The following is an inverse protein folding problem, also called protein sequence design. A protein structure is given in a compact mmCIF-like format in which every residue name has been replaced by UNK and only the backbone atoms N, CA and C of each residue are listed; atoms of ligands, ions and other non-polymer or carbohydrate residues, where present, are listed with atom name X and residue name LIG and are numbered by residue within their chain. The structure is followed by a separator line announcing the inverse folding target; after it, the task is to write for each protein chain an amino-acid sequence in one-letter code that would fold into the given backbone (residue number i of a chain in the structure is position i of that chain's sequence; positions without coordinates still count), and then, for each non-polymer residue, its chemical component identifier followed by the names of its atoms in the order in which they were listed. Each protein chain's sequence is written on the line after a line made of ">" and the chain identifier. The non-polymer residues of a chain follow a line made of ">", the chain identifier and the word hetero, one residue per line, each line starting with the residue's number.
data_IF_857532241651
#
_entry.id   IF_857532241651
#
_cell.length_a   1.000
_cell.length_b   1.000
_cell.length_c   1.000
_cell.angle_alpha   90.00
_cell.angle_beta   90.00
_cell.angle_gamma   90.00
#
_symmetry.space_group_name_H-M   'P 1'
#
loop_
_entity.id
_entity.type
_entity.pdbx_description
1 polymer ?
#
# COMPACT_ATOMS: atom_id res chain seq x y z
N UNK A 1 -24.82 13.04 -2.49
CA UNK A 1 -23.80 11.08 -2.39
C UNK A 1 -22.87 11.69 -3.41
N UNK A 2 -21.54 11.21 -2.33
CA UNK A 2 -20.61 11.39 -3.81
C UNK A 2 -20.49 11.00 -5.32
N UNK A 3 -20.93 10.85 -6.42
CA UNK A 3 -21.16 9.85 -7.60
C UNK A 3 -19.59 8.84 -7.70
N UNK A 4 -19.86 8.17 -6.72
CA UNK A 4 -18.75 7.14 -6.70
C UNK A 4 -18.24 6.41 -8.36
N UNK A 5 -19.44 6.47 -8.83
CA UNK A 5 -19.45 5.46 -10.31
C UNK A 5 -18.51 6.65 -11.14
N UNK A 6 -18.46 7.98 -11.32
CA UNK A 6 -17.94 8.90 -11.67
C UNK A 6 -16.79 9.16 -11.33
N UNK A 7 -16.41 9.28 -10.07
CA UNK A 7 -14.91 9.32 -9.29
C UNK A 7 -13.99 7.82 -10.31
N UNK A 8 -14.87 6.72 -9.99
CA UNK A 8 -14.47 5.30 -10.21
C UNK A 8 -13.96 5.46 -11.49
N UNK A 9 -14.43 5.89 -12.52
CA UNK A 9 -14.46 5.54 -13.99
C UNK A 9 -13.15 6.91 -14.33
N UNK A 10 -13.25 7.89 -13.65
CA UNK A 10 -12.29 9.12 -13.70
C UNK A 10 -10.73 8.03 -13.19
N UNK A 11 -10.68 8.08 -12.28
CA UNK A 11 -9.51 7.44 -11.43
C UNK A 11 -8.66 6.72 -12.44
N UNK A 12 -9.36 5.36 -13.40
CA UNK A 12 -9.32 4.48 -14.04
C UNK A 12 -9.01 5.22 -15.09
N UNK A 13 -9.91 5.76 -15.80
CA UNK A 13 -8.76 6.89 -16.85
C UNK A 13 -7.67 7.69 -16.89
N UNK A 14 -7.48 8.37 -15.78
CA UNK A 14 -6.22 9.38 -15.69
C UNK A 14 -5.17 8.07 -15.10
N UNK A 15 -5.08 6.73 -14.30
CA UNK A 15 -4.51 6.15 -14.55
C UNK A 15 -3.73 5.54 -15.69
N UNK A 16 -4.87 4.84 -16.53
CA UNK A 16 -4.40 4.34 -17.64
C UNK A 16 -3.95 5.04 -18.73
N UNK A 17 -3.99 6.72 -18.87
CA UNK A 17 -3.13 7.31 -19.76
C UNK A 17 -1.51 7.85 -18.72
N UNK A 18 -1.52 7.37 -17.54
CA UNK A 18 -0.01 7.51 -16.85
C UNK A 18 0.70 6.30 -16.85
N UNK A 19 0.25 5.16 -17.24
CA UNK A 19 0.94 3.53 -17.25
C UNK A 19 1.97 3.80 -18.01
N UNK A 20 2.56 5.19 -19.09
CA UNK A 20 3.83 4.83 -19.65
C UNK A 20 4.53 5.83 -18.58
N UNK A 21 3.98 6.84 -18.10
CA UNK A 21 5.01 7.71 -16.98
C UNK A 21 5.31 6.24 -15.63
N UNK A 22 4.48 5.53 -14.99
CA UNK A 22 4.29 4.56 -14.08
C UNK A 22 5.84 3.45 -14.92
N UNK A 23 5.49 2.96 -15.62
CA UNK A 23 6.86 2.70 -16.29
C UNK A 23 7.77 2.97 -16.78
N UNK A 24 8.19 3.87 -16.77
CA UNK A 24 9.51 4.55 -16.74
C UNK A 24 10.30 4.97 -15.65
N UNK A 25 9.15 5.42 -14.25
CA UNK A 25 9.25 5.63 -13.58
C UNK A 25 10.31 4.30 -12.66
N UNK A 26 9.39 3.46 -12.61
CA UNK A 26 9.96 1.73 -12.08
C UNK A 26 11.47 1.67 -12.55
N UNK A 27 12.11 2.06 -13.59
CA UNK A 27 12.96 1.92 -14.21
C UNK A 27 14.53 2.59 -13.74
N UNK A 28 13.89 4.05 -13.16
CA UNK A 28 14.74 5.09 -12.13
C UNK A 28 14.46 5.20 -10.60
N UNK A 29 13.44 4.68 -10.43
CA UNK A 29 12.85 4.60 -8.32
C UNK A 29 12.06 4.09 -8.59
N UNK A 30 11.32 4.37 -7.53
CA UNK A 30 9.86 4.53 -7.11
C UNK A 30 8.79 5.50 -7.90
N UNK A 31 8.00 5.06 -8.96
CA UNK A 31 6.69 6.20 -8.35
C UNK A 31 5.54 6.36 -7.78
N UNK A 32 5.20 7.31 -7.66
CA UNK A 32 3.89 7.59 -6.60
C UNK A 32 3.30 8.28 -7.70
N UNK A 33 1.97 7.41 -7.37
CA UNK A 33 0.74 8.33 -7.54
C UNK A 33 0.28 9.54 -6.65
N UNK A 34 0.72 10.54 -7.38
CA UNK A 34 0.44 11.99 -6.36
C UNK A 34 -0.46 12.71 -7.36
N UNK A 35 -2.09 13.32 -6.23
CA UNK A 35 -2.72 13.86 -6.90
C UNK A 35 -3.82 14.29 -5.48
N UNK A 36 -4.92 15.00 -5.73
CA UNK A 36 -5.93 15.71 -5.24
C UNK A 36 -7.03 15.43 -5.45
N UNK A 37 -8.16 14.96 -5.07
CA UNK A 37 -9.85 14.65 -5.38
C UNK A 37 -10.43 15.40 -4.59
N UNK A 38 -10.60 16.57 -5.37
CA UNK A 38 -11.92 17.71 -5.18
C UNK A 38 -13.41 17.64 -5.05
N UNK A 39 -14.21 17.67 -4.06
CA UNK A 39 -15.65 16.80 -4.09
C UNK A 39 -16.26 17.88 -3.78
N UNK A 40 -16.11 19.43 -4.81
CA UNK A 40 -16.65 20.52 -5.10
C UNK A 40 -18.30 20.83 -5.53
N UNK A 41 -18.68 19.44 -6.25
CA UNK A 41 -20.33 19.19 -6.10
C UNK A 41 -20.46 18.06 -6.62
N UNK A 42 -21.61 17.84 -6.51
CA UNK A 42 -22.37 15.97 -7.00
C UNK A 42 -22.30 15.72 -8.20
N UNK A 43 -22.05 16.85 -9.20
CA UNK A 43 -21.98 16.46 -10.48
C UNK A 43 -20.68 15.98 -11.45
N UNK A 44 -19.50 16.92 -10.79
CA UNK A 44 -18.47 16.95 -11.19
C UNK A 44 -17.24 16.73 -10.73
N UNK A 45 -16.56 15.78 -9.70
CA UNK A 45 -15.28 15.48 -9.41
C UNK A 45 -14.17 15.79 -9.98
N UNK A 46 -13.45 16.72 -9.27
CA UNK A 46 -11.86 17.25 -9.93
C UNK A 46 -11.03 16.42 -9.57
N UNK A 47 -10.36 15.45 -10.80
CA UNK A 47 -9.07 14.92 -10.06
C UNK A 47 -8.07 15.21 -10.87
N UNK A 48 -7.28 15.90 -9.90
CA UNK A 48 -5.75 15.69 -10.73
C UNK A 48 -4.96 14.69 -10.50
N UNK A 49 -3.97 14.24 -10.82
CA UNK A 49 -3.52 13.33 -10.74
C UNK A 49 -1.81 13.22 -12.11
N UNK A 50 -0.83 12.77 -10.86
CA UNK A 50 0.61 12.29 -12.04
C UNK A 50 1.55 11.79 -11.59
N UNK A 51 2.01 11.52 -11.79
CA UNK A 51 3.70 10.61 -11.52
C UNK A 51 4.55 11.08 -11.12
N UNK A 52 5.07 11.10 -9.57
CA UNK A 52 6.60 11.66 -9.18
C UNK A 52 7.18 10.23 -8.92
N UNK A 53 8.71 10.26 -9.02
CA UNK A 53 9.69 9.55 -9.04
C UNK A 53 10.38 9.86 -7.76
N UNK A 54 10.80 9.23 -6.69
CA UNK A 54 11.42 9.11 -5.93
C UNK A 54 12.73 7.84 -6.08
N UNK A 55 13.98 7.91 -5.26
CA UNK A 55 14.95 7.05 -5.14
C UNK A 55 14.88 6.27 -4.54
N UNK A 56 14.48 6.67 -3.06
CA UNK A 56 14.53 5.58 -2.01
C UNK A 56 13.12 5.13 -0.65
N UNK A 57 12.04 6.03 -1.42
CA UNK A 57 11.02 6.25 -0.61
C UNK A 57 10.06 5.94 -0.85
N UNK A 58 8.81 5.11 -0.07
CA UNK A 58 7.73 4.34 -0.56
C UNK A 58 6.72 5.16 0.15
N UNK A 59 6.26 6.34 0.27
CA UNK A 59 5.44 6.82 1.51
C UNK A 59 4.25 7.02 0.92
N UNK A 60 3.48 6.26 1.93
CA UNK A 60 1.91 6.58 1.67
C UNK A 60 1.23 7.88 2.52
N UNK A 61 0.30 9.32 2.20
CA UNK A 61 0.01 9.81 2.63
C UNK A 61 -1.11 10.17 1.69
N UNK A 62 -2.25 9.69 2.87
CA UNK A 62 -3.90 10.32 2.94
C UNK A 62 -4.32 11.52 3.74
N UNK A 63 -4.57 12.48 3.14
CA UNK A 63 -4.53 13.72 4.18
C UNK A 63 -6.01 14.53 3.67
N UNK A 64 -7.40 14.46 4.42
CA UNK A 64 -8.37 15.02 3.95
C UNK A 64 -8.48 16.23 4.51
N UNK A 65 -9.03 17.05 3.81
CA UNK A 65 -8.88 18.85 4.28
C UNK A 65 -10.15 19.12 3.97
N UNK A 66 -11.55 19.31 4.77
CA UNK A 66 -12.54 19.82 3.77
C UNK A 66 -13.29 18.85 2.95
N UNK A 67 -13.50 19.47 1.62
CA UNK A 67 -14.05 18.79 0.87
C UNK A 67 -12.76 18.53 -0.50
N UNK A 68 -11.18 18.38 0.02
CA UNK A 68 -10.43 17.97 -0.86
C UNK A 68 -9.90 16.78 -0.43
N UNK A 69 -9.48 15.82 -1.19
CA UNK A 69 -8.49 14.64 -0.66
C UNK A 69 -7.25 14.82 -1.29
N UNK A 70 -6.37 15.07 -0.70
CA UNK A 70 -4.61 14.92 -1.69
C UNK A 70 -3.90 13.61 -0.78
N UNK A 71 -3.44 13.14 -1.89
CA UNK A 71 -3.03 12.01 -1.42
C UNK A 71 -1.79 11.33 -2.31
N UNK A 72 -0.79 10.92 -1.47
CA UNK A 72 0.75 10.09 -2.28
C UNK A 72 0.56 8.75 -2.14
N UNK A 73 0.64 7.88 -3.40
CA UNK A 73 0.54 6.31 -3.42
C UNK A 73 1.76 5.78 -3.64
N UNK A 74 2.97 5.01 -3.47
CA UNK A 74 3.43 4.18 -4.39
C UNK A 74 3.13 2.97 -5.36
N UNK A 75 3.75 2.98 -6.28
CA UNK A 75 2.98 2.27 -7.46
C UNK A 75 3.97 0.72 -7.78
N UNK A 76 3.89 -0.35 -7.36
CA UNK A 76 4.57 -1.35 -7.40
C UNK A 76 4.69 -2.26 -9.10
N UNK A 77 3.65 -1.98 -9.81
CA UNK A 77 3.08 -2.40 -11.23
C UNK A 77 2.30 -1.62 -11.52
N UNK A 78 2.93 -1.62 -13.26
CA UNK A 78 2.40 -1.13 -13.98
C UNK A 78 0.91 -1.15 -14.76
N UNK A 79 0.05 -2.32 -14.26
CA UNK A 79 -0.84 -2.92 -14.71
C UNK A 79 -1.84 -1.91 -14.25
N UNK A 80 -2.62 -1.08 -14.96
CA UNK A 80 -3.83 0.39 -14.83
C UNK A 80 -5.04 -0.27 -13.92
N UNK A 81 -5.32 -1.76 -14.33
CA UNK A 81 -6.14 -2.13 -13.52
C UNK A 81 -5.82 -2.34 -11.77
N UNK A 82 -4.68 -3.27 -11.52
CA UNK A 82 -3.97 -3.41 -10.30
C UNK A 82 -3.69 -1.79 -9.60
N UNK A 83 -3.38 -0.97 -10.19
CA UNK A 83 -3.30 0.42 -9.45
C UNK A 83 -4.26 0.81 -9.50
N UNK A 84 -5.44 0.66 -10.04
CA UNK A 84 -6.43 1.76 -9.49
C UNK A 84 -7.26 1.15 -8.30
N UNK A 85 -7.37 -0.31 -8.45
CA UNK A 85 -7.95 -0.85 -7.07
C UNK A 85 -7.11 -0.54 -6.16
N UNK A 86 -5.99 -0.78 -6.08
CA UNK A 86 -4.98 0.26 -4.91
C UNK A 86 -5.15 1.45 -4.53
N UNK A 87 -5.59 2.38 -5.63
CA UNK A 87 -5.84 3.49 -5.22
C UNK A 87 -7.15 4.07 -4.37
N UNK A 88 -8.13 2.97 -5.36
CA UNK A 88 -9.39 2.87 -5.05
C UNK A 88 -9.38 2.76 -3.30
N UNK A 89 -8.73 1.76 -3.18
CA UNK A 89 -8.78 0.97 -1.37
C UNK A 89 -7.81 2.04 -0.68
N UNK A 90 -7.43 2.58 -0.83
CA UNK A 90 -6.01 3.90 -0.50
C UNK A 90 -7.40 4.99 -0.03
N UNK A 91 -8.10 5.62 -0.93
CA UNK A 91 -9.04 6.86 -0.93
C UNK A 91 -10.11 6.29 0.04
N UNK A 92 -10.52 4.91 0.37
CA UNK A 92 -11.62 4.72 1.17
C UNK A 92 -10.78 4.36 2.20
N UNK A 93 -9.69 4.86 2.62
CA UNK A 93 -8.72 4.63 4.04
C UNK A 93 -9.15 2.96 4.33
N UNK A 94 -9.17 2.33 3.53
CA UNK A 94 -9.06 0.50 3.58
C UNK A 94 -8.01 0.08 3.85
N UNK A 95 -6.27 0.74 2.83
CA UNK A 95 -5.23 0.82 2.99
C UNK A 95 -4.28 0.45 4.13
N UNK A 96 -4.84 1.05 5.55
CA UNK A 96 -4.19 0.69 7.03
C UNK A 96 -4.37 -0.55 7.09
N UNK A 97 -5.01 -1.80 6.44
CA UNK A 97 -4.56 -3.25 6.48
C UNK A 97 -4.11 -3.36 5.48
N UNK A 98 -2.92 -2.67 4.66
CA UNK A 98 -2.70 -2.92 3.63
C UNK A 98 -0.27 -3.12 3.93
N UNK A 99 -0.24 -1.99 4.41
CA UNK A 99 0.74 -1.00 4.95
C UNK A 99 1.28 -1.78 6.37
N UNK A 100 2.27 -2.44 6.01
CA UNK A 100 2.99 -3.40 6.75
C UNK A 100 4.16 -2.77 7.69
N UNK A 101 3.86 -2.09 8.59
CA UNK A 101 4.85 -0.96 9.56
C UNK A 101 4.82 -1.18 10.93
N UNK A 102 6.16 -1.08 12.08
CA UNK A 102 5.47 -1.01 13.47
C UNK A 102 4.87 -0.53 14.19
N UNK A 103 4.05 -1.68 14.81
CA UNK A 103 2.97 -1.60 15.76
C UNK A 103 1.55 -2.11 14.81
N UNK A 104 1.44 -2.41 13.67
CA UNK A 104 0.98 -3.19 13.01
C UNK A 104 0.24 -4.94 13.75
N UNK A 105 -1.08 -4.79 14.10
CA UNK A 105 -1.11 -5.69 14.76
C UNK A 105 -1.97 -6.91 13.14
N UNK A 106 -1.31 -8.41 12.98
CA UNK A 106 -1.83 -8.83 12.02
C UNK A 106 -2.56 -10.18 12.69
N UNK A 107 -3.95 -10.63 12.38
CA UNK A 107 -4.33 -11.56 12.60
C UNK A 107 -4.87 -12.84 11.99
N UNK A 108 -4.71 -14.31 12.28
CA UNK A 108 -4.70 -15.63 11.59
C UNK A 108 -3.51 -15.62 11.47
N UNK A 109 -3.17 -17.10 10.30
CA UNK A 109 -1.47 -17.53 9.65
C UNK A 109 -0.45 -16.21 9.59
N UNK A 110 -0.04 -15.85 10.00
CA UNK A 110 0.97 -14.55 9.65
C UNK A 110 1.58 -14.63 7.93
N UNK A 111 2.13 -16.29 7.50
CA UNK A 111 2.75 -16.49 6.51
C UNK A 111 1.32 -16.18 5.73
N UNK A 112 0.25 -16.53 5.51
CA UNK A 112 -0.50 -16.47 4.66
C UNK A 112 -1.21 -14.76 4.69
N UNK A 113 -0.96 -14.21 5.44
CA UNK A 113 -1.30 -12.71 5.57
C UNK A 113 -0.54 -11.89 4.99
N UNK A 114 0.89 -12.42 4.90
CA UNK A 114 1.88 -11.65 4.44
C UNK A 114 1.85 -12.18 2.81
N UNK A 115 1.69 -13.37 2.33
CA UNK A 115 1.02 -13.64 0.74
C UNK A 115 0.27 -13.01 0.17
N UNK A 116 -1.00 -12.59 1.44
CA UNK A 116 -2.01 -12.03 0.79
C UNK A 116 -1.71 -10.72 0.37
N UNK A 117 -0.73 -10.23 1.17
CA UNK A 117 -0.42 -8.42 1.25
C UNK A 117 0.93 -8.44 0.14
N UNK A 118 1.05 -9.82 -0.64
CA UNK A 118 2.30 -9.42 -1.75
C UNK A 118 3.76 -10.36 -1.10
N UNK A 119 3.88 -9.85 0.28
CA UNK A 119 5.13 -10.52 0.51
C UNK A 119 5.58 -12.40 0.03
N UNK A 120 6.50 -11.95 -0.60
CA UNK A 120 6.88 -13.93 -0.88
C UNK A 120 8.06 -14.11 0.36
N UNK A 121 7.32 -14.66 1.38
CA UNK A 121 8.50 -15.12 2.84
C UNK A 121 9.38 -16.53 2.23
N UNK A 122 10.32 -16.35 1.93
CA UNK A 122 11.35 -17.07 2.03
C UNK A 122 11.87 -17.85 3.32
N UNK A 123 11.66 -17.45 4.51
CA UNK A 123 11.75 -17.95 5.58
C UNK A 123 11.54 -17.41 7.05
N UNK A 124 11.26 -18.25 8.10
CA UNK A 124 10.72 -18.02 8.91
C UNK A 124 11.06 -18.25 10.62
N UNK A 125 11.55 -17.34 11.29
CA UNK A 125 11.34 -18.53 12.85
C UNK A 125 10.97 -17.99 13.87
N UNK A 126 10.67 -18.74 14.45
CA UNK A 126 9.73 -18.72 15.71
C UNK A 126 10.27 -19.10 17.10
N UNK A 127 10.52 -17.81 17.70
CA UNK A 127 11.63 -18.07 18.93
C UNK A 127 10.18 -17.64 20.39
N UNK A 128 9.89 -18.78 20.95
CA UNK A 128 9.35 -18.95 22.81
C UNK A 128 8.16 -19.63 22.07
N UNK A 129 7.11 -19.40 22.91
CA UNK A 129 5.90 -20.87 23.68
C UNK A 129 4.40 -20.25 22.46
N UNK A 130 3.97 -21.06 23.34
CA UNK A 130 2.68 -21.34 22.20
C UNK A 130 1.75 -19.83 22.17
N UNK A 131 1.83 -18.56 23.66
CA UNK A 131 1.05 -17.39 23.59
C UNK A 131 1.93 -16.32 23.53
N UNK A 132 3.23 -16.44 23.57
CA UNK A 132 4.46 -15.69 23.69
C UNK A 132 5.48 -15.55 22.99
N UNK A 133 5.93 -14.59 22.18
CA UNK A 133 7.62 -14.84 21.34
C UNK A 133 7.24 -13.93 20.79
N UNK A 134 8.33 -14.26 19.54
CA UNK A 134 9.03 -13.65 18.60
C UNK A 134 9.01 -14.03 17.13
N UNK A 135 9.16 -13.66 16.09
CA UNK A 135 8.58 -14.27 14.49
C UNK A 135 9.63 -13.78 14.05
N UNK A 136 10.70 -13.63 13.22
CA UNK A 136 11.55 -13.65 12.66
C UNK A 136 11.13 -14.03 11.41
N UNK A 137 10.98 -12.69 9.93
CA UNK A 137 10.48 -12.72 8.72
C UNK A 137 11.38 -12.56 7.93
N UNK A 138 12.01 -13.22 7.06
CA UNK A 138 12.75 -12.46 5.58
C UNK A 138 11.69 -12.73 4.62
N UNK A 139 11.32 -12.32 3.98
CA UNK A 139 10.22 -11.88 3.16
C UNK A 139 10.94 -11.17 1.84
N UNK A 140 10.47 -11.43 0.55
CA UNK A 140 10.60 -10.35 -0.42
C UNK A 140 8.95 -9.83 -0.99
N UNK A 141 8.87 -8.90 -1.53
CA UNK A 141 7.86 -8.08 -2.54
C UNK A 141 8.78 -7.16 -3.35
N UNK A 142 8.47 -7.21 -4.44
CA UNK A 142 9.18 -7.36 -6.13
C UNK A 142 10.26 -7.76 -5.85
N UNK A 143 11.14 -6.59 -5.88
CA UNK A 143 12.66 -7.07 -5.82
C UNK A 143 13.44 -6.85 -4.56
N UNK A 144 12.80 -6.10 -3.59
CA UNK A 144 13.05 -5.34 -2.54
C UNK A 144 13.18 -6.43 -1.45
N UNK A 145 14.22 -7.02 -0.67
CA UNK A 145 14.42 -7.73 0.26
C UNK A 145 13.64 -7.52 1.76
N UNK A 146 13.10 -7.81 2.83
CA UNK A 146 12.92 -7.26 4.34
C UNK A 146 13.34 -8.65 5.28
N UNK A 147 13.45 -8.17 6.45
CA UNK A 147 13.82 -8.60 7.61
C UNK A 147 12.49 -8.02 8.65
N UNK A 148 11.96 -8.74 9.08
CA UNK A 148 10.47 -8.52 10.02
C UNK A 148 10.73 -8.89 11.31
N UNK A 149 10.00 -8.30 12.38
CA UNK A 149 10.68 -9.20 13.44
C UNK A 149 8.89 -8.64 13.86
N UNK A 150 7.83 -10.00 14.20
CA UNK A 150 6.55 -9.78 14.70
C UNK A 150 6.60 -10.02 16.35
N UNK A 151 5.90 -9.48 17.30
CA UNK A 151 5.88 -10.11 18.54
C UNK A 151 4.38 -10.62 18.27
N UNK A 152 4.61 -12.28 18.89
CA UNK A 152 3.31 -13.01 19.21
C UNK A 152 2.72 -12.70 20.61
N UNK A 153 1.10 -12.02 20.46
CA UNK A 153 0.19 -11.84 21.34
C UNK A 153 -0.37 -12.64 22.08
N UNK A 154 -0.59 -13.69 20.53
CA UNK A 154 -1.82 -15.05 21.11
C UNK A 154 -1.32 -15.99 20.00
N UNK A 155 -1.88 -16.85 20.42
CA UNK A 155 -1.46 -18.26 18.92
C UNK A 155 -1.55 -17.89 17.57
N UNK A 156 -2.50 -16.51 17.24
CA UNK A 156 -3.23 -16.26 15.84
C UNK A 156 -2.78 -14.72 15.79
N UNK A 157 -2.26 -14.08 16.74
CA UNK A 157 -2.14 -12.50 16.58
C UNK A 157 -0.98 -12.18 16.89
N UNK A 158 -0.35 -11.47 15.72
CA UNK A 158 0.83 -10.75 15.48
C UNK A 158 1.37 -9.50 15.62
N UNK A 159 1.95 -8.97 16.38
CA UNK A 159 2.20 -7.05 16.13
C UNK A 159 3.77 -6.83 15.94
N UNK A 160 3.81 -6.19 14.28
CA UNK A 160 4.66 -6.13 13.54
C UNK A 160 5.54 -5.04 14.67
N UNK A 161 7.25 -5.47 15.18
CA UNK A 161 7.83 -4.29 15.68
C UNK A 161 8.95 -3.96 15.12
N UNK A 162 9.70 -4.39 14.50
CA UNK A 162 10.75 -3.90 13.82
C UNK A 162 10.52 -5.16 11.84
N UNK A 163 11.26 -4.02 11.10
CA UNK A 163 10.90 -4.00 9.28
C UNK A 163 12.08 -3.32 8.95
N UNK A 164 13.24 -3.99 8.67
CA UNK A 164 14.54 -3.71 7.78
C UNK A 164 14.68 -3.83 6.36
N UNK A 165 14.87 -3.23 5.72
CA UNK A 165 15.49 -3.33 4.35
C UNK A 165 16.54 -4.24 4.20
N UNK A 166 16.67 -5.22 2.96
CA UNK A 166 18.19 -5.95 3.12
C UNK A 166 18.40 -5.65 1.85
#
# INVERSE_FOLDING_TARGET
>A
MMNEIKVRKELFQRIKSLVGEIEEGMRYGIPHLVGELVLESEDDPNLELTVTVFSESSHWILLRDGKSILFMMPVENSNPRTTFLELWTFLKGRSEGKRLEPGVTIKGVLKNVLQRRGYNVVWMNVMGGENSGYVEVLASKGETRYRMTFEKRKADEFTLIDMERI
#
